data_IF_567316438225
#
_entry.id   IF_567316438225
#
_cell.length_a   1.000
_cell.length_b   1.000
_cell.length_c   1.000
_cell.angle_alpha   90.00
_cell.angle_beta   90.00
_cell.angle_gamma   90.00
#
_symmetry.space_group_name_H-M   'P 1'
#
loop_
_entity.id
_entity.type
_entity.pdbx_description
1 polymer ?
#
# COMPACT_ATOMS: atom_id res chain seq x y z
N UNK A 1 -1.73 6.89 -17.65
CA UNK A 1 -0.56 7.81 -17.06
C UNK A 1 -0.47 7.86 -15.43
N UNK A 2 0.75 7.63 -14.61
CA UNK A 2 1.48 7.99 -13.31
C UNK A 2 1.08 9.23 -13.04
N UNK A 3 -0.39 9.53 -12.10
CA UNK A 3 -0.73 11.07 -11.04
C UNK A 3 0.75 11.62 -10.50
N UNK A 4 1.72 10.54 -10.04
CA UNK A 4 3.10 11.27 -9.30
C UNK A 4 4.62 11.20 -10.47
N UNK A 5 5.36 11.83 -9.67
CA UNK A 5 7.04 11.57 -10.24
C UNK A 5 7.59 11.21 -9.32
N UNK A 6 8.63 11.00 -9.63
CA UNK A 6 9.62 10.43 -8.83
C UNK A 6 10.28 11.74 -7.79
N UNK A 7 10.30 12.64 -8.71
CA UNK A 7 10.32 14.12 -7.80
C UNK A 7 9.63 13.89 -6.08
N UNK A 8 8.37 13.52 -6.45
CA UNK A 8 7.20 13.71 -5.06
C UNK A 8 7.67 12.99 -4.18
N UNK A 9 7.81 11.51 -5.10
CA UNK A 9 8.07 10.33 -4.19
C UNK A 9 9.24 10.58 -2.91
N UNK A 10 10.14 10.70 -3.58
CA UNK A 10 11.55 11.17 -3.00
C UNK A 10 11.70 12.17 -2.36
N UNK A 11 10.63 13.50 -2.25
CA UNK A 11 10.02 14.44 -1.74
C UNK A 11 9.54 13.89 -0.36
N UNK A 12 9.20 12.57 0.03
CA UNK A 12 8.48 12.02 1.11
C UNK A 12 9.16 10.53 1.87
N UNK A 13 9.90 10.35 1.21
CA UNK A 13 10.57 8.94 1.36
C UNK A 13 12.33 9.14 0.83
N UNK A 14 13.10 8.80 2.28
CA UNK A 14 14.58 9.21 1.69
C UNK A 14 15.12 8.31 1.19
N UNK A 15 15.05 7.66 -0.13
CA UNK A 15 15.91 6.58 -0.83
C UNK A 15 16.96 6.83 -2.30
N UNK A 16 17.18 5.80 -2.30
CA UNK A 16 18.82 5.98 -3.20
C UNK A 16 17.82 5.08 -4.83
N UNK A 17 17.37 4.21 -4.51
CA UNK A 17 16.41 3.73 -5.33
C UNK A 17 15.39 4.40 -6.43
N UNK A 18 15.47 3.93 -7.89
CA UNK A 18 14.83 4.05 -8.79
C UNK A 18 13.08 3.89 -8.31
N UNK A 19 12.34 5.04 -8.13
CA UNK A 19 11.32 4.52 -8.04
C UNK A 19 10.05 4.38 -8.87
N UNK A 20 10.62 4.78 -10.26
CA UNK A 20 9.59 4.64 -11.21
C UNK A 20 8.99 3.17 -11.58
N UNK A 21 9.33 1.95 -11.30
CA UNK A 21 8.75 0.67 -10.99
C UNK A 21 7.38 0.69 -9.99
N UNK A 22 7.79 1.42 -8.81
CA UNK A 22 6.91 1.16 -7.51
C UNK A 22 5.62 2.42 -8.03
N UNK A 23 6.00 3.37 -8.73
CA UNK A 23 5.24 4.70 -9.38
C UNK A 23 3.98 3.91 -10.38
N UNK A 24 4.61 3.03 -11.12
CA UNK A 24 3.98 2.26 -12.50
C UNK A 24 2.76 1.13 -11.44
N UNK A 25 3.43 0.31 -10.54
CA UNK A 25 2.27 -0.24 -9.74
C UNK A 25 1.39 0.41 -9.01
N UNK A 26 1.80 1.45 -8.17
CA UNK A 26 0.68 2.26 -7.42
C UNK A 26 0.17 2.47 -8.37
N UNK A 27 -0.03 3.30 -9.42
CA UNK A 27 -0.40 4.04 -10.57
C UNK A 27 -2.03 2.73 -11.82
N UNK A 28 -1.29 1.71 -11.62
CA UNK A 28 -2.24 0.46 -12.06
C UNK A 28 -3.32 0.23 -10.65
N UNK A 29 -2.41 -0.39 -9.51
CA UNK A 29 -3.75 -0.31 -8.29
C UNK A 29 -4.89 0.89 -8.46
N UNK A 30 -4.12 2.18 -8.37
CA UNK A 30 -5.06 2.95 -8.11
C UNK A 30 -5.75 3.34 -9.11
N UNK A 31 -5.99 3.04 -10.30
CA UNK A 31 -6.60 3.23 -11.31
C UNK A 31 -7.32 2.58 -11.48
N UNK A 32 -6.97 1.18 -11.20
CA UNK A 32 -8.25 0.31 -11.44
C UNK A 32 -8.86 -0.20 -10.11
N UNK A 33 -8.96 0.39 -9.10
CA UNK A 33 -9.33 0.20 -8.22
C UNK A 33 -10.36 1.49 -7.34
N UNK A 34 -9.56 2.87 -7.73
CA UNK A 34 -9.86 3.87 -7.07
C UNK A 34 -10.67 5.20 -7.66
N UNK A 35 -10.14 4.84 -9.55
CA UNK A 35 -10.89 6.16 -10.10
C UNK A 35 -12.43 6.01 -10.39
N UNK A 36 -13.18 5.25 -10.30
CA UNK A 36 -14.64 4.77 -10.47
C UNK A 36 -15.36 5.09 -8.71
N UNK A 37 -14.80 5.45 -7.41
CA UNK A 37 -15.21 5.57 -6.38
C UNK A 37 -15.30 6.09 -5.81
N UNK A 38 -15.82 7.67 -6.54
CA UNK A 38 -15.88 9.31 -5.81
C UNK A 38 -14.92 9.71 -5.16
N UNK A 39 -13.81 9.51 -5.96
CA UNK A 39 -12.72 10.00 -4.78
C UNK A 39 -12.16 11.31 -5.78
N UNK A 40 -11.69 12.66 -5.82
CA UNK A 40 -11.33 13.57 -6.30
C UNK A 40 -9.94 13.30 -6.69
N UNK A 41 -9.46 13.71 -8.12
CA UNK A 41 -7.94 13.66 -8.79
C UNK A 41 -6.76 13.82 -7.64
N UNK A 42 -7.25 14.88 -6.85
CA UNK A 42 -6.23 15.16 -5.45
C UNK A 42 -5.95 14.17 -4.87
N UNK A 43 -7.13 13.52 -4.40
CA UNK A 43 -6.96 12.24 -3.12
C UNK A 43 -6.56 11.42 -4.34
N UNK A 44 -6.62 10.79 -4.87
CA UNK A 44 -6.25 9.77 -6.30
C UNK A 44 -4.68 9.98 -6.52
N UNK A 45 -4.11 11.35 -6.29
CA UNK A 45 -2.72 11.57 -6.67
C UNK A 45 -2.12 11.29 -5.65
N UNK A 46 -2.56 11.90 -4.24
CA UNK A 46 -2.21 11.60 -2.67
C UNK A 46 -1.75 10.16 -2.84
N UNK A 47 -3.15 9.40 -2.65
CA UNK A 47 -3.37 8.25 -2.59
C UNK A 47 -1.85 7.17 -3.59
N UNK A 48 -1.58 7.78 -4.50
CA UNK A 48 -1.04 7.21 -5.24
C UNK A 48 0.48 7.52 -5.32
N UNK A 49 0.66 8.64 -4.46
CA UNK A 49 2.00 9.21 -4.19
C UNK A 49 2.44 8.29 -2.89
N UNK A 50 1.64 8.21 -1.36
CA UNK A 50 2.06 7.45 -0.37
C UNK A 50 1.84 5.62 -0.50
N UNK A 51 1.12 5.45 -1.89
CA UNK A 51 1.48 3.87 -2.09
C UNK A 51 2.97 3.55 -2.81
N UNK A 52 2.93 4.18 -3.82
CA UNK A 52 4.43 4.38 -4.35
C UNK A 52 5.84 4.31 -3.33
N UNK A 53 5.33 5.09 -2.33
CA UNK A 53 6.55 5.67 -1.01
C UNK A 53 6.39 4.00 -0.14
N UNK A 54 5.34 3.47 0.15
CA UNK A 54 4.87 2.48 0.61
C UNK A 54 5.48 1.31 -0.20
N UNK A 55 5.72 0.84 -1.48
CA UNK A 55 6.12 -0.17 -1.68
C UNK A 55 7.79 0.25 -2.09
N UNK A 56 8.40 1.39 -2.39
CA UNK A 56 10.05 1.52 -1.67
C UNK A 56 10.29 1.04 -0.24
N UNK A 57 9.85 1.42 0.75
CA UNK A 57 9.74 0.98 2.02
C UNK A 57 10.00 -0.21 2.20
N UNK A 58 8.87 -0.85 1.67
CA UNK A 58 9.23 -2.34 1.69
C UNK A 58 9.98 -3.20 1.21
N UNK A 59 10.59 -2.82 -0.05
CA UNK A 59 11.86 -3.40 -0.42
C UNK A 59 13.03 -2.94 0.48
N UNK A 60 13.21 -1.67 0.55
CA UNK A 60 14.74 -1.19 1.31
C UNK A 60 14.54 -2.50 2.43
N UNK A 61 13.63 -1.87 3.49
CA UNK A 61 13.30 -2.89 4.99
C UNK A 61 13.98 -4.10 4.43
N UNK A 62 13.44 -4.68 3.34
CA UNK A 62 13.80 -6.43 2.81
C UNK A 62 15.37 -6.66 2.73
N UNK A 63 16.19 -5.47 2.38
CA UNK A 63 17.35 -5.55 1.67
C UNK A 63 18.39 -5.06 3.29
N UNK A 64 17.36 -4.21 4.52
CA UNK A 64 18.27 -4.27 5.71
C UNK A 64 17.95 -5.59 6.11
N UNK A 65 17.10 -6.35 6.41
CA UNK A 65 16.59 -7.91 6.48
C UNK A 65 17.48 -8.96 6.25
N UNK A 66 17.83 -8.50 5.11
CA UNK A 66 18.89 -9.63 4.66
C UNK A 66 20.55 -9.11 4.76
N UNK A 67 20.69 -8.29 5.31
CA UNK A 67 21.90 -7.63 5.91
C UNK A 67 21.93 -7.51 7.52
N UNK A 68 21.11 -8.10 8.15
CA UNK A 68 21.04 -7.94 9.67
C UNK A 68 20.18 -9.08 10.15
N UNK A 69 21.30 -9.89 10.88
CA UNK A 69 21.04 -11.15 11.13
C UNK A 69 19.56 -11.92 11.97
N UNK A 70 19.03 -13.11 11.64
CA UNK A 70 17.86 -13.27 12.10
C UNK A 70 17.28 -13.45 13.42
N UNK A 71 17.88 -12.80 14.78
CA UNK A 71 17.53 -12.61 16.00
C UNK A 71 17.00 -11.32 16.28
N UNK A 72 17.37 -9.97 15.23
CA UNK A 72 16.75 -8.65 15.53
C UNK A 72 15.87 -8.50 15.04
N UNK A 73 15.79 -9.07 13.68
CA UNK A 73 14.79 -8.89 12.97
C UNK A 73 13.19 -9.78 13.07
N UNK A 74 13.15 -10.60 14.10
CA UNK A 74 12.47 -11.18 14.34
C UNK A 74 11.43 -10.50 15.25
N UNK A 75 12.03 -10.01 15.95
CA UNK A 75 11.45 -9.24 17.25
C UNK A 75 11.12 -7.57 16.13
N UNK A 76 11.66 -6.75 15.31
CA UNK A 76 10.73 -5.88 14.64
C UNK A 76 9.48 -6.62 13.84
N UNK A 77 9.63 -7.34 13.04
CA UNK A 77 8.71 -7.83 12.16
C UNK A 77 7.69 -8.26 13.27
N UNK A 78 7.50 -8.43 14.40
CA UNK A 78 6.26 -8.54 15.05
C UNK A 78 5.85 -7.38 15.66
N UNK A 79 6.72 -6.13 15.38
CA UNK A 79 5.58 -5.30 15.91
C UNK A 79 5.07 -4.40 14.70
N UNK A 80 5.14 -4.72 12.95
CA UNK A 80 5.05 -4.16 12.39
C UNK A 80 3.71 -4.87 11.77
N UNK A 81 3.08 -3.63 11.10
CA UNK A 81 1.48 -4.48 11.37
C UNK A 81 1.51 -5.23 9.37
N UNK A 82 0.64 -5.68 9.22
CA UNK A 82 0.33 -6.60 7.93
C UNK A 82 0.03 -5.75 6.56
N UNK A 83 0.65 -6.23 5.50
CA UNK A 83 0.10 -5.40 4.03
C UNK A 83 0.34 -4.24 4.49
N UNK A 84 -0.68 -2.92 3.83
CA UNK A 84 -0.28 -1.86 3.78
C UNK A 84 -0.21 -1.14 5.03
N UNK A 85 -0.27 -1.97 6.56
CA UNK A 85 -0.16 -1.15 7.62
C UNK A 85 1.64 -1.40 8.34
N UNK A 86 1.78 -2.34 7.11
CA UNK A 86 3.63 -2.52 7.04
C UNK A 86 4.17 -1.34 7.73
N UNK A 87 3.85 -0.37 7.25
CA UNK A 87 4.88 0.81 6.84
C UNK A 87 3.90 2.01 7.25
N UNK A 88 4.46 3.50 7.70
CA UNK A 88 3.60 4.34 8.11
C UNK A 88 2.80 5.25 6.91
N UNK A 89 3.89 4.96 5.30
CA UNK A 89 3.13 5.38 4.05
C UNK A 89 2.37 4.75 3.71
N UNK A 90 1.86 3.03 4.15
CA UNK A 90 0.73 3.02 3.53
C UNK A 90 -0.07 2.70 4.78
N UNK A 91 -0.15 2.73 5.60
CA UNK A 91 -0.85 3.25 6.96
C UNK A 91 -1.65 4.85 6.40
N UNK A 92 -0.61 5.56 5.76
CA UNK A 92 -1.32 6.86 5.64
C UNK A 92 -1.91 6.97 4.20
N UNK A 93 -1.39 6.16 2.91
CA UNK A 93 -2.56 5.46 2.32
C UNK A 93 -4.01 5.01 2.31
N UNK A 94 -3.81 4.44 3.56
CA UNK A 94 -5.21 3.32 4.01
C UNK A 94 -6.23 4.72 4.61
N UNK A 95 -5.42 5.71 5.55
CA UNK A 95 -6.00 7.13 6.19
C UNK A 95 -6.87 8.11 4.90
N UNK A 96 -6.13 7.99 3.60
CA UNK A 96 -6.90 9.16 2.81
C UNK A 96 -7.52 8.60 2.15
N UNK A 97 -7.98 7.07 1.48
CA UNK A 97 -8.60 5.87 1.34
C UNK A 97 -10.05 5.81 1.80
N UNK A 98 -11.07 7.21 2.09
CA UNK A 98 -12.09 7.56 2.55
C UNK A 98 -13.04 6.02 1.75
N UNK A 99 -13.05 5.07 1.26
CA UNK A 99 -13.93 4.04 0.40
C UNK A 99 -13.26 2.98 1.30
N UNK A 100 -12.37 2.72 1.90
CA UNK A 100 -11.95 1.23 2.64
C UNK A 100 -11.40 0.51 1.60
N UNK A 101 -11.68 0.50 0.44
CA UNK A 101 -10.79 -0.85 -0.83
C UNK A 101 -9.87 -0.95 -0.52
N UNK A 102 -8.69 -0.19 -0.05
CA UNK A 102 -7.14 -0.32 -0.06
C UNK A 102 -6.97 -0.65 1.33
N UNK A 103 -8.48 -0.90 2.31
CA UNK A 103 -7.88 -1.51 3.77
C UNK A 103 -8.82 -2.87 2.97
N UNK A 104 -10.05 -3.24 2.48
CA UNK A 104 -10.05 -4.49 1.87
C UNK A 104 -9.30 -5.42 0.99
N UNK A 105 -8.39 -4.64 0.45
CA UNK A 105 -7.51 -5.20 -0.71
C UNK A 105 -6.36 -6.18 0.11
N UNK A 106 -6.29 -7.57 -0.59
CA UNK A 106 -6.10 -8.58 0.20
C UNK A 106 -6.66 -9.39 1.15
N UNK A 107 -7.75 -9.09 1.21
CA UNK A 107 -8.90 -9.97 2.13
C UNK A 107 -9.43 -10.72 1.22
N UNK A 108 -9.80 -11.98 1.86
CA UNK A 108 -10.83 -12.87 0.71
C UNK A 108 -12.48 -12.08 1.04
N UNK A 109 -12.97 -12.17 -0.04
CA UNK A 109 -14.19 -12.12 -0.50
C UNK A 109 -15.21 -12.94 0.48
N UNK A 110 -15.82 -12.61 1.36
CA UNK A 110 -16.76 -13.16 1.99
C UNK A 110 -18.10 -13.45 1.44
N UNK A 111 -18.83 -14.32 1.44
CA UNK A 111 -20.05 -15.03 0.73
C UNK A 111 -20.84 -15.33 1.98
N UNK A 112 -22.06 -14.62 2.44
CA UNK A 112 -23.08 -15.19 3.95
C UNK A 112 -24.06 -15.82 2.50
N UNK A 113 -24.50 -17.13 2.43
CA UNK A 113 -25.44 -17.62 2.70
C UNK A 113 -26.48 -18.30 3.51
N UNK A 114 -28.03 -17.99 3.46
CA UNK A 114 -29.19 -18.57 4.31
C UNK A 114 -29.38 -19.50 3.26
N UNK A 115 -28.98 -20.66 4.58
CA UNK A 115 -29.80 -22.15 4.14
C UNK A 115 -31.08 -22.64 4.85
N UNK A 116 -32.04 -22.43 4.13
CA UNK A 116 -33.45 -22.49 4.42
C UNK A 116 -33.79 -23.93 4.51
N UNK A 117 -34.21 -24.17 6.47
CA UNK A 117 -34.42 -25.32 6.71
C UNK A 117 -35.30 -26.26 5.94
N UNK A 118 -35.29 -27.07 5.65
CA UNK A 118 -36.63 -27.91 4.34
C UNK A 118 -37.27 -28.26 6.19
N UNK A 119 -38.98 -27.95 5.44
CA UNK A 119 -39.58 -28.99 6.81
C UNK A 119 -40.27 -30.70 6.49
#
# INVERSE_FOLDING_TARGET
MARVTNAQVKGIIVTTIDTEPFIRSANVFVTNKLTNQGLSDALLTEIELWLAAHFVAIREGKITDETMGDAKVAFERAKMGKGLEATSYGQQALVLDSTGILAQSGKKRAIIQVVGRNE
#
